data_IF_774059974058
#
_entry.id   IF_774059974058
#
_cell.length_a   1.000
_cell.length_b   1.000
_cell.length_c   1.000
_cell.angle_alpha   90.00
_cell.angle_beta   90.00
_cell.angle_gamma   90.00
#
_symmetry.space_group_name_H-M   'P 1'
#
loop_
_entity.id
_entity.type
_entity.pdbx_description
1 polymer ?
#
# COMPACT_ATOMS: atom_id res chain seq x y z
N UNK A 1 -18.70 -30.24 56.62
CA UNK A 1 -19.73 -29.28 55.80
C UNK A 1 -18.29 -28.29 55.69
N UNK A 2 -18.48 -28.81 54.21
CA UNK A 2 -16.98 -28.04 53.23
C UNK A 2 -17.80 -26.57 52.47
N UNK A 3 -17.87 -25.77 53.15
CA UNK A 3 -18.30 -24.52 52.74
C UNK A 3 -17.11 -24.44 51.36
N UNK A 4 -17.64 -24.38 50.04
CA UNK A 4 -16.97 -23.91 48.81
C UNK A 4 -17.27 -22.33 48.31
N UNK A 5 -16.19 -21.15 49.52
CA UNK A 5 -16.07 -20.03 49.32
C UNK A 5 -15.82 -20.06 47.31
N UNK A 6 -16.88 -19.52 46.66
CA UNK A 6 -16.81 -19.16 45.07
C UNK A 6 -16.38 -17.61 45.06
N UNK A 7 -15.05 -17.40 44.73
CA UNK A 7 -14.33 -16.04 45.06
C UNK A 7 -15.05 -14.97 43.70
N UNK A 8 -16.34 -13.97 44.20
CA UNK A 8 -16.64 -13.06 43.33
C UNK A 8 -15.96 -11.97 42.48
N UNK A 9 -14.56 -12.21 42.83
CA UNK A 9 -13.43 -11.36 42.27
C UNK A 9 -13.36 -11.93 41.25
N UNK A 10 -13.25 -13.29 41.04
CA UNK A 10 -12.84 -14.59 39.64
C UNK A 10 -13.96 -14.65 38.86
N UNK A 11 -15.01 -14.55 38.91
CA UNK A 11 -16.40 -14.47 37.83
C UNK A 11 -16.58 -13.38 37.95
N UNK A 12 -16.26 -12.22 38.42
CA UNK A 12 -16.52 -10.87 37.62
C UNK A 12 -15.30 -10.60 36.55
N UNK A 13 -14.20 -11.27 36.45
CA UNK A 13 -12.91 -11.07 36.00
C UNK A 13 -12.92 -11.68 34.56
N UNK A 14 -13.43 -13.04 34.91
CA UNK A 14 -14.11 -13.71 33.74
C UNK A 14 -15.23 -13.43 32.75
N UNK A 15 -16.33 -12.59 33.15
CA UNK A 15 -17.30 -12.42 32.80
C UNK A 15 -16.95 -11.05 32.04
N UNK A 16 -16.02 -10.22 32.29
CA UNK A 16 -15.33 -8.80 32.12
C UNK A 16 -14.20 -9.42 30.51
N UNK A 17 -13.83 -10.40 31.07
CA UNK A 17 -12.78 -10.71 29.76
C UNK A 17 -14.00 -11.56 28.76
N UNK A 18 -14.95 -12.49 29.18
CA UNK A 18 -16.01 -12.80 27.99
C UNK A 18 -16.62 -12.28 27.17
N UNK A 19 -17.13 -10.83 27.69
CA UNK A 19 -17.51 -9.39 27.28
C UNK A 19 -16.73 -9.08 26.49
N UNK A 20 -15.64 -8.69 26.90
CA UNK A 20 -14.48 -7.81 25.99
C UNK A 20 -13.80 -9.01 25.04
N UNK A 21 -13.62 -9.89 24.45
CA UNK A 21 -13.42 -11.00 24.09
C UNK A 21 -14.77 -11.29 22.41
N UNK A 22 -15.74 -10.86 23.66
CA UNK A 22 -17.26 -10.81 22.89
C UNK A 22 -17.72 -9.63 21.94
N UNK A 23 -17.42 -8.60 22.24
CA UNK A 23 -17.14 -7.27 22.01
C UNK A 23 -16.87 -7.23 20.47
N UNK A 24 -15.09 -8.06 20.98
CA UNK A 24 -13.84 -7.46 19.88
C UNK A 24 -14.48 -8.27 18.83
N UNK A 25 -14.90 -9.95 19.05
CA UNK A 25 -15.21 -10.56 18.07
C UNK A 25 -16.29 -10.64 16.97
N UNK A 26 -17.34 -9.19 17.69
CA UNK A 26 -18.53 -8.71 16.77
C UNK A 26 -17.87 -7.40 15.89
N UNK A 27 -17.18 -6.96 16.76
CA UNK A 27 -16.46 -5.81 16.37
C UNK A 27 -15.35 -6.43 14.55
N UNK A 28 -14.86 -7.07 14.76
CA UNK A 28 -14.20 -7.44 13.24
C UNK A 28 -14.90 -7.67 12.06
N UNK A 29 -16.16 -8.45 12.53
CA UNK A 29 -16.80 -8.83 11.76
C UNK A 29 -18.00 -7.52 11.13
N UNK A 30 -18.14 -6.53 11.77
CA UNK A 30 -18.82 -5.18 11.40
C UNK A 30 -17.70 -4.80 9.98
N UNK A 31 -16.75 -4.43 10.71
CA UNK A 31 -15.66 -3.88 9.70
C UNK A 31 -15.65 -5.04 8.88
N UNK A 32 -15.35 -6.31 8.25
CA UNK A 32 -15.17 -6.47 7.42
C UNK A 32 -16.30 -6.99 6.64
N UNK A 33 -17.98 -6.28 6.93
CA UNK A 33 -19.10 -6.32 6.65
C UNK A 33 -19.02 -5.23 5.74
N UNK A 34 -18.48 -4.07 6.55
CA UNK A 34 -18.73 -2.66 5.69
C UNK A 34 -17.61 -2.29 4.30
N UNK A 35 -16.49 -3.19 4.38
CA UNK A 35 -15.88 -3.31 3.46
C UNK A 35 -16.59 -3.99 1.86
N UNK A 36 -17.21 -5.09 2.38
CA UNK A 36 -17.94 -5.71 1.17
C UNK A 36 -19.47 -5.59 0.77
N UNK A 37 -19.86 -4.74 2.17
CA UNK A 37 -21.56 -4.14 1.79
C UNK A 37 -21.66 -2.59 1.39
N UNK A 38 -21.25 -2.13 2.69
CA UNK A 38 -20.79 -0.24 2.89
C UNK A 38 -20.12 0.26 1.61
N UNK A 39 -18.67 -0.19 1.56
CA UNK A 39 -18.30 0.26 1.03
C UNK A 39 -17.80 -0.62 -0.53
N UNK A 40 -18.65 -1.69 -0.85
CA UNK A 40 -18.56 -2.54 -1.65
C UNK A 40 -18.09 -1.66 -3.14
N UNK A 41 -18.88 -0.53 -3.25
CA UNK A 41 -18.32 0.22 -5.12
C UNK A 41 -17.15 0.93 -4.69
N UNK A 42 -16.60 1.35 -3.65
CA UNK A 42 -15.76 1.77 -3.67
C UNK A 42 -14.39 1.72 -3.08
N UNK A 43 -14.44 0.88 -2.40
CA UNK A 43 -13.34 -0.35 -2.08
C UNK A 43 -13.42 -1.61 -2.35
N UNK A 44 -14.51 -2.30 -2.17
CA UNK A 44 -14.25 -4.10 -2.52
C UNK A 44 -14.09 -3.81 -3.89
N UNK A 45 -15.36 -3.74 -4.92
CA UNK A 45 -15.38 -3.76 -6.00
C UNK A 45 -13.65 -3.26 -6.96
N UNK A 46 -13.59 -1.92 -6.16
CA UNK A 46 -12.33 -1.55 -6.65
C UNK A 46 -10.97 -2.11 -6.73
N UNK A 47 -10.81 -3.03 -5.61
CA UNK A 47 -9.72 -3.89 -4.98
C UNK A 47 -9.99 -5.14 -5.77
N UNK A 48 -11.10 -5.97 -6.76
CA UNK A 48 -11.08 -7.03 -6.86
C UNK A 48 -10.68 -6.57 -8.46
N UNK A 49 -11.29 -5.49 -8.82
CA UNK A 49 -11.26 -4.93 -10.27
C UNK A 49 -9.50 -4.68 -10.49
N UNK A 50 -8.76 -4.05 -9.53
CA UNK A 50 -7.54 -3.85 -9.67
C UNK A 50 -6.70 -5.40 -9.69
N UNK A 51 -7.12 -6.47 -8.75
CA UNK A 51 -6.63 -7.83 -8.91
C UNK A 51 -6.48 -8.65 -10.25
N UNK A 52 -8.11 -8.24 -11.31
CA UNK A 52 -8.20 -9.17 -11.69
C UNK A 52 -7.85 -8.39 -13.17
N UNK A 53 -7.69 -7.45 -13.42
CA UNK A 53 -6.99 -5.88 -14.48
C UNK A 53 -5.76 -6.17 -15.06
N UNK A 54 -5.20 -5.99 -13.42
CA UNK A 54 -3.36 -6.24 -14.00
C UNK A 54 -2.91 -7.81 -13.22
N UNK A 55 -4.07 -8.86 -13.00
CA UNK A 55 -3.62 -10.03 -12.66
C UNK A 55 -2.65 -10.07 -11.51
N UNK A 56 -2.82 -9.49 -10.65
CA UNK A 56 -2.39 -9.15 -9.65
C UNK A 56 -1.97 -10.82 -8.41
N UNK A 57 -3.08 -11.03 -8.44
CA UNK A 57 -2.89 -12.17 -7.49
C UNK A 57 -3.75 -13.53 -8.50
N UNK A 58 -2.91 -14.75 -8.81
CA UNK A 58 -2.98 -15.90 -9.33
C UNK A 58 -3.37 -17.44 -7.74
N UNK A 59 -3.99 -18.36 -8.54
CA UNK A 59 -3.84 -19.32 -7.66
C UNK A 59 -2.75 -20.25 -7.61
N UNK A 60 -2.39 -20.73 -6.25
CA UNK A 60 -1.05 -20.93 -5.68
C UNK A 60 -0.17 -20.00 -4.91
N UNK A 61 0.05 -18.54 -5.64
CA UNK A 61 0.54 -18.16 -4.60
C UNK A 61 0.38 -17.75 -3.54
N UNK A 62 1.92 -17.16 -3.35
CA UNK A 62 2.26 -16.88 -1.28
C UNK A 62 2.84 -15.54 -1.39
N UNK A 63 1.25 -15.26 -0.64
CA UNK A 63 1.88 -13.39 -1.04
C UNK A 63 2.09 -12.64 0.78
N UNK A 64 3.22 -12.45 1.08
CA UNK A 64 3.45 -11.30 1.78
C UNK A 64 2.93 -9.93 1.71
N UNK A 65 1.73 -10.03 3.01
CA UNK A 65 1.70 -8.41 2.87
C UNK A 65 1.84 -7.69 3.96
N UNK A 66 2.49 -6.56 3.42
CA UNK A 66 3.28 -5.38 4.45
C UNK A 66 2.46 -4.59 5.58
N UNK A 67 2.43 -4.57 6.23
CA UNK A 67 1.57 -3.86 7.65
C UNK A 67 2.61 -2.52 7.84
N UNK A 68 2.22 -1.36 8.00
CA UNK A 68 3.35 -0.38 8.06
C UNK A 68 2.63 0.58 9.24
N UNK A 69 1.47 0.15 9.46
CA UNK A 69 0.70 0.78 10.82
C UNK A 69 -0.13 2.08 10.48
N UNK A 70 -0.15 2.24 9.37
CA UNK A 70 -1.12 2.89 8.57
C UNK A 70 -2.27 2.91 8.34
N UNK A 71 -3.41 3.13 7.81
CA UNK A 71 -4.63 2.98 7.23
C UNK A 71 -5.05 1.96 6.26
N UNK A 72 -4.01 2.45 5.34
CA UNK A 72 -3.93 1.63 3.67
C UNK A 72 -3.73 0.66 4.05
N UNK A 73 -2.30 0.33 4.87
CA UNK A 73 -1.69 -0.86 4.96
C UNK A 73 -2.99 -1.87 5.75
N UNK A 74 -3.50 -1.52 6.47
CA UNK A 74 -4.75 -2.37 7.41
C UNK A 74 -5.59 -2.30 6.30
N UNK A 75 -6.20 -1.49 5.71
CA UNK A 75 -7.15 -2.18 4.87
C UNK A 75 -6.82 -2.81 3.73
N UNK A 76 -6.05 -2.80 3.02
CA UNK A 76 -4.97 -3.90 2.48
C UNK A 76 -5.06 -5.51 2.68
N UNK A 77 -4.46 -5.64 4.13
CA UNK A 77 -4.69 -6.73 4.69
C UNK A 77 -6.50 -7.40 5.05
N UNK A 78 -7.18 -6.53 5.14
CA UNK A 78 -8.30 -7.02 5.13
C UNK A 78 -9.18 -7.57 3.78
N UNK A 79 -8.83 -6.62 3.12
CA UNK A 79 -9.23 -6.75 1.78
C UNK A 79 -8.68 -8.13 1.07
N UNK A 80 -7.47 -8.42 1.47
CA UNK A 80 -7.26 -9.96 1.08
C UNK A 80 -7.22 -10.76 1.76
N UNK A 81 -7.53 -10.25 3.45
CA UNK A 81 -8.50 -11.52 4.04
C UNK A 81 -10.00 -12.29 3.68
N UNK A 82 -10.70 -10.94 2.92
CA UNK A 82 -11.68 -11.32 2.09
C UNK A 82 -11.73 -12.23 1.10
N UNK A 83 -10.45 -11.81 0.38
CA UNK A 83 -10.55 -12.11 -0.77
C UNK A 83 -9.81 -13.59 -0.55
N UNK A 84 -9.48 -14.14 0.29
CA UNK A 84 -8.67 -15.76 0.77
C UNK A 84 -10.22 -16.33 0.71
N UNK A 85 -11.36 -15.86 2.15
CA UNK A 85 -12.23 -16.40 2.33
C UNK A 85 -13.30 -16.65 0.92
N UNK A 86 -13.56 -15.68 0.16
CA UNK A 86 -14.59 -15.79 -0.86
C UNK A 86 -14.04 -15.68 -2.19
N UNK A 87 -13.08 -15.50 -2.27
CA UNK A 87 -12.63 -16.09 -3.82
C UNK A 87 -12.93 -16.86 -4.21
N UNK A 88 -12.51 -17.02 -5.63
CA UNK A 88 -12.35 -17.90 -6.85
C UNK A 88 -11.76 -19.18 -6.70
N UNK A 89 -9.91 -18.97 -6.46
CA UNK A 89 -9.13 -19.29 -6.44
C UNK A 89 -8.51 -19.33 -5.17
N UNK A 90 -7.47 -20.46 -4.86
CA UNK A 90 -6.89 -20.12 -3.61
C UNK A 90 -5.49 -19.58 -3.35
N UNK A 91 -5.50 -19.02 -2.74
CA UNK A 91 -4.01 -18.24 -2.48
C UNK A 91 -3.72 -18.43 -1.09
N UNK A 92 -2.08 -17.87 -0.52
CA UNK A 92 -1.83 -18.01 1.06
C UNK A 92 -1.50 -16.73 1.00
N UNK A 93 -1.53 -16.02 1.91
CA UNK A 93 -0.99 -14.44 2.60
C UNK A 93 -0.57 -14.82 4.36
N UNK A 94 0.34 -14.04 4.12
CA UNK A 94 1.07 -13.62 6.01
C UNK A 94 1.23 -12.42 5.90
N UNK A 95 1.11 -12.06 6.94
CA UNK A 95 0.75 -10.64 7.59
C UNK A 95 2.25 -9.81 8.32
N UNK A 96 2.85 -8.84 7.72
CA UNK A 96 4.19 -9.11 8.27
C UNK A 96 4.40 -7.61 8.66
N UNK A 97 4.59 -7.05 9.66
CA UNK A 97 4.87 -6.42 10.17
C UNK A 97 6.57 -5.50 9.95
N UNK A 98 7.12 -4.87 9.52
CA UNK A 98 8.41 -4.54 9.84
C UNK A 98 9.21 -3.73 11.18
N UNK A 99 9.33 -3.50 12.05
CA UNK A 99 9.15 -3.30 13.41
C UNK A 99 11.21 -2.06 13.19
N UNK A 100 11.43 -0.73 12.35
CA UNK A 100 12.55 -0.14 12.17
C UNK A 100 12.92 0.46 13.24
N UNK A 101 12.57 0.05 14.77
CA UNK A 101 12.36 0.82 15.70
C UNK A 101 11.93 1.52 16.14
N UNK A 102 10.36 1.43 16.42
CA UNK A 102 9.47 2.21 16.59
C UNK A 102 9.16 2.27 18.14
N UNK A 103 8.81 3.55 18.68
CA UNK A 103 8.42 3.69 19.88
C UNK A 103 7.52 2.87 20.48
N UNK A 104 7.52 2.27 21.53
CA UNK A 104 6.70 1.30 22.25
C UNK A 104 4.82 1.58 22.27
N UNK A 105 4.97 3.15 22.15
CA UNK A 105 3.37 3.03 22.16
C UNK A 105 2.84 3.28 20.50
N UNK A 106 3.77 3.29 19.71
CA UNK A 106 3.26 2.67 18.08
C UNK A 106 3.49 1.20 17.57
N UNK A 107 4.29 0.24 18.58
CA UNK A 107 4.09 -0.71 18.46
C UNK A 107 3.10 -1.42 19.15
N UNK A 108 2.56 -0.85 20.39
CA UNK A 108 1.66 -1.33 20.90
C UNK A 108 -0.27 -1.11 20.11
N UNK A 109 -0.10 0.26 19.61
CA UNK A 109 -0.87 0.85 18.65
C UNK A 109 -1.48 -0.35 17.51
N UNK A 110 0.10 -0.65 16.64
CA UNK A 110 0.08 -1.44 15.45
C UNK A 110 -0.38 -2.99 16.00
N UNK A 111 -0.21 -3.77 17.46
CA UNK A 111 -0.91 -5.13 17.59
C UNK A 111 -2.31 -4.85 17.87
N UNK A 112 -2.43 -3.70 18.23
CA UNK A 112 -4.14 -3.67 18.95
C UNK A 112 -4.65 -3.50 17.92
N UNK A 113 -4.28 -2.81 17.10
CA UNK A 113 -5.38 -2.66 15.81
C UNK A 113 -5.05 -3.97 14.89
N UNK A 114 -4.11 -4.89 14.70
CA UNK A 114 -4.23 -5.90 14.38
C UNK A 114 -5.26 -6.86 15.01
N UNK A 115 -5.21 -6.83 16.50
CA UNK A 115 -6.32 -7.40 17.35
C UNK A 115 -7.88 -7.52 16.89
N UNK A 116 -7.61 -6.17 17.34
CA UNK A 116 -9.41 -5.36 16.36
C UNK A 116 -9.47 -5.57 14.86
N UNK A 117 -8.87 -6.09 14.28
CA UNK A 117 -9.12 -6.15 13.50
C UNK A 117 -9.17 -7.95 12.64
N UNK A 118 -8.61 -8.34 13.78
CA UNK A 118 -9.03 -9.74 13.63
C UNK A 118 -7.30 -10.31 12.86
N UNK A 119 -6.41 -9.82 12.50
CA UNK A 119 -5.15 -9.85 11.56
C UNK A 119 -3.97 -11.00 12.22
N UNK A 120 -3.75 -12.23 11.63
CA UNK A 120 -2.56 -12.72 12.33
C UNK A 120 -1.05 -12.18 12.00
N UNK A 121 -0.83 -11.34 12.55
CA UNK A 121 0.34 -10.08 12.19
C UNK A 121 1.62 -11.12 12.65
N UNK A 122 2.69 -10.95 11.79
CA UNK A 122 4.30 -11.27 12.46
C UNK A 122 4.76 -9.97 12.69
N UNK A 123 5.77 -9.53 13.55
CA UNK A 123 6.79 -8.66 13.77
C UNK A 123 7.60 -8.87 13.53
N UNK A 124 8.65 -8.23 12.55
CA UNK A 124 10.11 -8.29 12.96
C UNK A 124 10.94 -7.49 12.98
N UNK A 125 12.34 -7.50 13.34
CA UNK A 125 13.01 -5.97 14.01
C UNK A 125 14.19 -5.68 12.78
N UNK A 126 14.65 -4.62 12.73
CA UNK A 126 15.18 -4.24 11.70
C UNK A 126 16.25 -2.86 12.32
N UNK A 127 17.47 -3.03 11.93
CA UNK A 127 18.27 -1.80 12.41
C UNK A 127 18.28 -0.22 12.06
N UNK A 128 16.95 -0.50 11.13
CA UNK A 128 17.03 0.63 9.74
C UNK A 128 17.43 1.96 10.48
N UNK A 129 16.32 2.25 11.74
CA UNK A 129 16.21 3.43 12.36
C UNK A 129 17.69 4.15 12.97
N UNK A 130 18.36 3.31 13.48
CA UNK A 130 20.06 3.31 13.85
C UNK A 130 20.86 3.96 13.10
N UNK A 131 21.09 2.87 11.69
CA UNK A 131 21.88 2.93 10.65
C UNK A 131 21.32 4.55 10.04
N UNK A 132 20.18 4.69 9.92
CA UNK A 132 19.55 6.09 9.04
C UNK A 132 20.22 7.11 10.12
N UNK A 133 20.17 6.97 11.39
CA UNK A 133 20.63 8.54 12.49
C UNK A 133 22.01 8.47 11.85
N UNK A 134 22.44 8.01 11.62
CA UNK A 134 24.19 8.10 11.01
C UNK A 134 24.54 8.81 9.96
N UNK A 135 22.98 9.12 9.33
CA UNK A 135 23.62 9.39 7.80
C UNK A 135 23.20 10.63 7.39
N UNK A 136 23.97 11.81 7.10
CA UNK A 136 24.01 13.62 7.25
C UNK A 136 22.85 13.42 6.21
N UNK A 137 23.08 12.86 5.15
CA UNK A 137 22.79 13.15 3.83
C UNK A 137 21.35 12.07 2.95
N UNK A 138 20.24 12.57 2.69
CA UNK A 138 18.90 12.19 2.01
C UNK A 138 18.50 10.84 2.89
N UNK A 139 18.16 10.72 4.59
CA UNK A 139 17.97 10.21 5.17
C UNK A 139 16.57 8.96 4.97
N UNK A 140 15.41 9.72 4.69
CA UNK A 140 14.32 9.48 3.81
C UNK A 140 14.81 8.40 2.72
N UNK A 141 15.66 8.82 1.64
CA UNK A 141 15.94 7.77 0.35
C UNK A 141 16.75 6.38 0.97
N UNK A 142 17.47 6.53 2.21
CA UNK A 142 18.18 5.80 2.71
C UNK A 142 17.06 4.69 3.23
N UNK A 143 16.35 5.00 4.31
CA UNK A 143 15.51 4.51 4.64
C UNK A 143 14.33 3.53 3.63
N UNK A 144 14.28 4.13 3.30
CA UNK A 144 13.07 3.99 1.91
C UNK A 144 13.76 2.45 1.04
N UNK A 145 15.30 2.74 0.92
CA UNK A 145 15.74 1.52 0.31
C UNK A 145 16.05 0.29 1.12
N UNK A 146 16.47 0.65 2.61
CA UNK A 146 16.59 -0.46 3.28
C UNK A 146 15.87 -1.24 3.90
N UNK A 147 14.46 -0.48 4.16
CA UNK A 147 13.09 -0.81 3.97
C UNK A 147 12.75 -2.22 3.06
N UNK A 148 12.65 -1.82 2.11
CA UNK A 148 12.57 -2.47 0.68
C UNK A 148 13.40 -3.51 1.26
N UNK A 149 14.86 -3.65 0.91
CA UNK A 149 15.90 -4.90 1.32
C UNK A 149 15.46 -5.78 1.68
N UNK A 150 15.27 -5.30 3.59
CA UNK A 150 14.71 -6.20 4.76
C UNK A 150 13.57 -7.04 3.79
N UNK A 151 12.28 -5.86 3.55
CA UNK A 151 11.27 -6.72 2.62
C UNK A 151 11.11 -7.82 2.64
N UNK A 152 12.46 -7.39 0.98
CA UNK A 152 12.31 -8.64 -0.20
C UNK A 152 12.88 -9.80 0.31
N UNK A 153 13.62 -9.96 1.30
CA UNK A 153 14.40 -10.61 2.29
C UNK A 153 13.91 -11.35 3.03
N UNK A 154 12.90 -10.69 3.57
CA UNK A 154 11.82 -11.67 4.31
C UNK A 154 10.71 -12.28 3.47
N UNK A 155 10.67 -11.73 2.69
CA UNK A 155 9.77 -12.47 1.65
C UNK A 155 10.10 -13.84 1.24
N UNK A 156 11.55 -13.54 0.73
CA UNK A 156 11.88 -15.18 0.67
C UNK A 156 12.13 -15.98 1.34
N UNK A 157 12.93 -15.80 2.50
CA UNK A 157 12.44 -16.64 4.22
C UNK A 157 11.12 -16.90 3.92
N UNK A 158 10.08 -16.44 4.09
CA UNK A 158 9.12 -17.12 4.05
C UNK A 158 8.11 -17.76 3.11
N UNK A 159 9.14 -18.06 2.32
CA UNK A 159 9.11 -18.96 0.85
C UNK A 159 7.74 -18.03 0.01
N UNK A 160 7.76 -16.41 0.14
CA UNK A 160 6.33 -15.50 -0.63
C UNK A 160 7.15 -15.63 -1.98
N UNK A 161 6.15 -15.25 -3.09
CA UNK A 161 6.47 -14.91 -4.70
C UNK A 161 6.28 -13.40 -4.82
N UNK A 162 5.22 -13.23 -3.43
CA UNK A 162 4.76 -11.84 -3.97
C UNK A 162 4.65 -11.12 -2.52
N UNK A 163 5.32 -9.30 -2.94
CA UNK A 163 5.11 -8.79 -1.77
C UNK A 163 3.92 -7.65 -2.36
N UNK A 164 2.94 -7.76 -1.66
CA UNK A 164 1.60 -6.70 -1.47
C UNK A 164 2.11 -5.22 -0.79
N UNK A 165 1.74 -4.23 -1.19
CA UNK A 165 1.88 -2.62 -0.39
C UNK A 165 0.48 -1.88 -0.48
N UNK A 166 0.42 -1.13 0.62
CA UNK A 166 -0.77 -0.63 0.63
C UNK A 166 -0.87 0.94 -0.59
N UNK A 167 -0.37 1.17 -1.31
CA UNK A 167 -0.52 2.35 -2.23
C UNK A 167 -1.90 2.20 -2.77
N UNK A 168 -2.32 3.07 -2.73
CA UNK A 168 -3.54 3.63 -3.51
C UNK A 168 -4.13 4.60 -4.82
N UNK A 169 -5.28 4.79 -5.61
CA UNK A 169 -5.14 5.71 -6.52
C UNK A 169 -4.54 6.91 -6.51
N UNK A 170 -4.93 7.75 -5.29
CA UNK A 170 -4.40 8.82 -4.63
C UNK A 170 -2.95 8.85 -5.15
N UNK A 171 -1.64 7.94 -4.84
CA UNK A 171 -0.57 7.46 -4.79
C UNK A 171 -0.16 7.62 -6.10
N UNK A 172 -1.11 7.31 -6.76
CA UNK A 172 -0.09 6.99 -8.10
C UNK A 172 -0.56 8.20 -8.86
N UNK A 173 -1.80 8.84 -9.03
CA UNK A 173 -1.26 10.58 -9.68
C UNK A 173 -0.57 11.18 -8.92
N UNK A 174 -0.29 11.33 -8.03
CA UNK A 174 0.71 11.87 -7.54
C UNK A 174 2.05 11.33 -7.64
N UNK A 175 2.25 10.29 -7.92
CA UNK A 175 3.57 10.03 -8.49
C UNK A 175 3.76 10.39 -10.32
N UNK A 176 2.56 10.33 -10.64
CA UNK A 176 2.39 10.63 -12.18
C UNK A 176 2.83 12.14 -12.31
N UNK A 177 2.42 12.91 -11.62
CA UNK A 177 2.67 14.04 -11.78
C UNK A 177 3.90 14.36 -10.91
N UNK A 178 4.45 14.38 -9.81
CA UNK A 178 5.53 14.29 -9.36
C UNK A 178 7.24 13.69 -10.49
N UNK A 179 6.61 12.63 -11.33
CA UNK A 179 7.76 12.57 -12.66
C UNK A 179 7.79 13.72 -13.74
N UNK A 180 6.41 13.89 -14.03
CA UNK A 180 6.22 14.98 -15.00
C UNK A 180 6.89 16.38 -14.28
N UNK A 181 6.72 16.75 -13.19
CA UNK A 181 7.26 18.30 -12.76
C UNK A 181 8.46 18.50 -11.80
N UNK A 182 8.74 17.17 -11.96
CA UNK A 182 10.44 17.02 -10.91
C UNK A 182 11.06 15.92 -11.59
N UNK A 183 10.49 15.40 -12.21
CA UNK A 183 11.58 14.06 -12.63
C UNK A 183 11.89 14.18 -14.48
N UNK A 184 11.17 15.25 -14.93
CA UNK A 184 11.28 15.06 -16.61
C UNK A 184 10.83 14.18 -17.19
N UNK A 185 9.93 13.67 -16.41
CA UNK A 185 9.58 11.95 -17.10
C UNK A 185 8.46 12.01 -17.21
N UNK A 186 7.73 11.27 -18.44
CA UNK A 186 6.29 10.76 -18.05
C UNK A 186 5.83 9.38 -17.37
N UNK A 187 6.13 8.97 -16.42
CA UNK A 187 6.02 7.40 -15.66
C UNK A 187 5.30 7.71 -14.32
N UNK A 188 4.96 6.45 -14.63
CA UNK A 188 4.00 6.65 -13.22
C UNK A 188 4.61 5.46 -11.94
N UNK A 189 3.08 5.24 -11.20
CA UNK A 189 3.72 4.37 -9.94
C UNK A 189 2.78 2.91 -10.76
N UNK A 190 3.83 1.56 -10.91
CA UNK A 190 2.99 0.17 -12.00
C UNK A 190 1.99 -0.42 -10.65
N UNK A 191 1.08 -0.88 -11.66
CA UNK A 191 0.24 -2.01 -10.38
C UNK A 191 1.22 -3.03 -9.66
N UNK A 192 1.89 -3.66 -10.64
CA UNK A 192 2.96 -4.57 -10.49
C UNK A 192 4.47 -4.40 -10.99
N UNK A 193 5.19 -4.81 -9.77
CA UNK A 193 6.64 -4.89 -10.74
C UNK A 193 7.45 -6.27 -10.28
N UNK A 194 8.37 -7.34 -11.36
CA UNK A 194 9.25 -7.81 -10.74
C UNK A 194 10.57 -6.86 -10.08
N UNK A 195 10.94 -7.94 -8.71
CA UNK A 195 12.34 -7.33 -8.47
C UNK A 195 13.73 -7.75 -9.29
N UNK A 196 14.35 -6.72 -9.63
CA UNK A 196 15.60 -7.12 -10.34
C UNK A 196 16.46 -7.95 -9.36
N UNK A 197 16.53 -7.54 -8.05
CA UNK A 197 17.84 -8.07 -7.32
C UNK A 197 17.26 -9.10 -6.33
N UNK A 198 15.71 -10.00 -6.70
CA UNK A 198 15.28 -11.12 -5.64
C UNK A 198 14.05 -11.52 -7.19
N UNK A 199 14.94 -12.84 -7.61
CA UNK A 199 14.33 -13.56 -8.66
C UNK A 199 13.28 -14.29 -8.13
N UNK A 200 12.20 -13.85 -8.80
CA UNK A 200 10.81 -15.07 -8.50
C UNK A 200 9.99 -13.88 -7.55
N UNK A 201 10.38 -13.00 -6.95
CA UNK A 201 9.65 -11.94 -6.26
C UNK A 201 8.99 -10.76 -6.69
N UNK A 202 7.83 -11.02 -7.18
CA UNK A 202 6.80 -9.44 -7.79
C UNK A 202 6.15 -8.43 -6.26
N UNK A 203 6.26 -7.00 -6.70
CA UNK A 203 5.80 -6.70 -5.68
C UNK A 203 4.09 -6.09 -6.11
N UNK A 204 3.29 -5.84 -5.77
CA UNK A 204 1.74 -5.59 -6.25
C UNK A 204 0.98 -4.72 -5.27
N UNK A 205 0.03 -4.45 -5.99
CA UNK A 205 -0.67 -3.13 -5.22
C UNK A 205 -2.02 -3.31 -5.66
N UNK A 206 -2.57 -3.75 -4.69
CA UNK A 206 -4.04 -4.29 -4.74
C UNK A 206 -5.14 -3.32 -4.51
N UNK A 207 -4.64 -2.04 -3.88
CA UNK A 207 -5.55 -0.73 -3.53
C UNK A 207 -5.81 0.12 -4.83
N UNK A 208 -4.60 -0.02 -5.74
CA UNK A 208 -4.49 0.65 -7.04
C UNK A 208 -5.41 1.84 -7.56
N UNK A 209 -6.61 0.98 -7.44
CA UNK A 209 -7.83 1.49 -8.01
C UNK A 209 -9.02 2.22 -7.12
N UNK A 210 -8.52 1.83 -5.62
CA UNK A 210 -9.17 2.46 -4.46
C UNK A 210 -8.40 3.66 -4.00
N UNK A 211 -9.40 5.08 -4.06
CA UNK A 211 -9.19 6.34 -3.67
C UNK A 211 -9.29 6.22 -2.44
N UNK A 212 -8.09 7.68 -1.71
CA UNK A 212 -7.89 7.83 -0.49
C UNK A 212 -9.25 7.97 0.43
N UNK A 213 -10.21 8.68 -0.29
CA UNK A 213 -11.38 9.32 0.35
C UNK A 213 -12.16 8.15 0.84
N UNK A 214 -11.86 7.04 0.11
CA UNK A 214 -12.94 5.44 0.53
C UNK A 214 -12.41 5.14 2.00
N UNK A 215 -10.64 5.17 1.64
CA UNK A 215 -10.26 4.64 3.24
C UNK A 215 -10.32 5.54 3.88
N UNK A 216 -10.43 6.60 4.30
CA UNK A 216 -10.71 7.73 5.12
C UNK A 216 -11.91 7.51 5.44
N UNK A 217 -13.15 7.31 4.53
CA UNK A 217 -14.29 7.18 5.06
C UNK A 217 -14.35 6.20 5.73
N UNK A 218 -13.99 4.41 5.35
CA UNK A 218 -14.15 3.36 6.02
C UNK A 218 -13.51 3.57 7.32
N UNK A 219 -12.44 4.03 7.41
CA UNK A 219 -11.82 4.44 8.86
C UNK A 219 -12.50 4.90 9.74
N UNK A 220 -13.09 6.20 9.15
CA UNK A 220 -13.98 6.70 10.01
C UNK A 220 -15.24 6.21 10.58
N UNK A 221 -15.84 5.51 9.21
CA UNK A 221 -17.05 4.87 9.81
C UNK A 221 -17.08 3.70 10.93
N UNK A 222 -16.03 3.45 10.75
CA UNK A 222 -15.53 1.74 11.88
C UNK A 222 -15.02 2.37 13.34
N UNK A 223 -14.88 4.00 13.24
CA UNK A 223 -14.13 4.07 14.56
C UNK A 223 -12.74 3.84 14.98
N UNK A 224 -12.14 3.78 13.54
CA UNK A 224 -10.34 2.98 14.07
C UNK A 224 -9.01 4.54 13.83
N UNK A 225 -8.37 3.90 14.86
CA UNK A 225 -7.13 4.91 14.91
C UNK A 225 -6.43 4.17 14.52
N UNK A 226 -5.35 4.53 13.55
CA UNK A 226 -4.31 4.23 12.96
C UNK A 226 -2.86 5.28 12.96
N UNK A 227 -1.71 4.54 12.90
CA UNK A 227 -0.45 5.61 12.72
C UNK A 227 -0.27 6.51 11.29
N UNK A 228 -0.31 7.80 11.97
CA UNK A 228 0.14 8.57 10.89
C UNK A 228 1.01 8.83 10.08
N UNK A 229 1.87 8.90 10.72
CA UNK A 229 3.42 8.74 10.73
C UNK A 229 4.18 8.10 11.91
N UNK A 230 5.23 6.51 11.23
CA UNK A 230 5.80 6.15 12.22
C UNK A 230 7.07 6.02 12.26
N UNK A 231 7.76 7.18 11.76
CA UNK A 231 9.33 7.73 11.75
C UNK A 231 9.44 8.71 12.90
N UNK A 232 10.46 8.23 13.46
CA UNK A 232 11.05 8.94 14.39
C UNK A 232 11.59 10.42 13.98
N UNK A 233 11.93 10.42 12.69
CA UNK A 233 12.44 11.69 12.02
C UNK A 233 11.47 12.69 11.27
N UNK A 234 9.97 11.88 11.31
CA UNK A 234 9.04 13.20 10.82
C UNK A 234 8.76 14.43 11.65
N UNK A 235 9.11 14.29 13.13
CA UNK A 235 8.96 15.64 13.88
C UNK A 235 10.57 16.39 13.84
N UNK A 236 11.73 15.52 13.18
CA UNK A 236 12.63 16.82 12.75
C UNK A 236 12.66 17.00 11.35
N UNK A 237 11.64 15.93 10.36
CA UNK A 237 12.16 16.07 8.90
C UNK A 237 10.94 17.07 8.70
N UNK A 238 9.76 17.16 9.24
CA UNK A 238 9.17 18.56 8.81
C UNK A 238 9.73 19.58 8.05
N UNK A 239 10.80 19.44 7.60
CA UNK A 239 11.96 21.09 7.28
C UNK A 239 12.59 19.84 5.98
N UNK A 240 12.32 18.81 5.19
CA UNK A 240 13.10 18.33 3.98
C UNK A 240 11.89 18.13 2.98
N UNK A 241 12.97 19.02 2.03
CA UNK A 241 11.75 19.17 0.88
C UNK A 241 11.19 18.03 0.25
N UNK A 242 11.33 16.38 0.41
CA UNK A 242 10.68 15.23 -0.29
C UNK A 242 8.94 15.26 -0.01
N UNK A 243 8.93 15.65 1.29
CA UNK A 243 7.64 16.03 1.86
C UNK A 243 6.40 17.16 1.31
N UNK A 244 7.26 18.01 1.23
CA UNK A 244 7.18 19.50 0.77
C UNK A 244 6.64 19.11 -0.50
N UNK A 245 6.94 18.40 -1.58
CA UNK A 245 6.35 18.07 -3.30
C UNK A 245 5.51 17.40 -3.32
N UNK A 246 5.76 16.51 -2.44
CA UNK A 246 4.74 15.30 -2.72
C UNK A 246 2.93 15.99 -1.93
N UNK A 247 2.94 16.82 -0.62
CA UNK A 247 2.50 17.85 -0.31
C UNK A 247 1.70 18.80 -0.93
N UNK A 248 2.34 19.07 -2.04
CA UNK A 248 2.34 20.47 -3.47
C UNK A 248 1.51 19.79 -4.29
N UNK A 249 1.79 18.32 -4.78
CA UNK A 249 1.07 17.26 -5.55
C UNK A 249 -0.54 16.94 -5.08
N UNK A 250 -0.19 16.88 -4.15
CA UNK A 250 -1.70 16.83 -3.03
C UNK A 250 -2.51 18.07 -2.73
N UNK A 251 -2.00 18.87 -2.93
CA UNK A 251 -2.60 20.51 -2.54
C UNK A 251 -3.26 20.77 -4.68
N UNK A 252 -2.42 20.75 -5.20
CA UNK A 252 -2.50 20.70 -6.75
C UNK A 252 -3.24 19.94 -7.23
N UNK A 253 -3.81 18.52 -6.96
CA UNK A 253 -4.51 17.97 -7.27
C UNK A 253 -5.76 18.05 -7.14
N UNK A 254 -5.79 18.64 -5.34
CA UNK A 254 -7.29 18.93 -4.41
C UNK A 254 -7.77 20.20 -5.19
N UNK A 255 -7.33 21.32 -5.98
CA UNK A 255 -7.25 22.71 -6.57
C UNK A 255 -7.98 22.30 -7.84
N UNK A 256 -7.57 21.25 -8.55
CA UNK A 256 -7.63 21.00 -10.15
C UNK A 256 -9.31 20.18 -9.68
N UNK A 257 -9.40 19.29 -8.48
CA UNK A 257 -10.46 19.08 -8.48
C UNK A 257 -11.77 19.92 -8.56
N UNK A 258 -11.97 20.78 -7.65
CA UNK A 258 -12.57 22.24 -7.86
C UNK A 258 -12.94 22.40 -9.31
N UNK A 259 -12.33 22.57 -10.48
CA UNK A 259 -12.73 23.13 -11.63
C UNK A 259 -12.74 21.70 -12.66
N UNK A 260 -12.32 20.61 -12.13
CA UNK A 260 -12.53 19.38 -13.16
C UNK A 260 -13.14 17.96 -12.30
N UNK A 261 -14.06 17.78 -11.89
CA UNK A 261 -14.79 16.58 -11.88
C UNK A 261 -13.79 15.02 -11.86
N UNK A 262 -13.46 15.39 -13.59
CA UNK A 262 -12.78 14.52 -13.89
C UNK A 262 -11.42 14.29 -13.83
N UNK A 263 -10.26 15.07 -13.57
CA UNK A 263 -9.24 15.49 -13.36
C UNK A 263 -8.34 14.04 -12.83
N UNK A 264 -8.73 13.41 -11.66
CA UNK A 264 -7.94 12.18 -11.21
C UNK A 264 -8.19 11.15 -12.17
N UNK A 265 -9.19 11.06 -13.28
CA UNK A 265 -9.63 9.69 -13.88
C UNK A 265 -8.44 9.99 -15.58
N UNK A 266 -8.13 11.78 -15.74
CA UNK A 266 -7.85 11.99 -17.10
C UNK A 266 -6.19 11.88 -16.51
N UNK A 267 -5.56 12.26 -15.20
CA UNK A 267 -4.23 12.13 -14.85
C UNK A 267 -3.86 10.84 -14.97
N UNK A 268 -4.43 10.02 -14.70
CA UNK A 268 -4.57 8.56 -14.10
C UNK A 268 -4.38 8.34 -16.00
N UNK A 269 -5.52 8.53 -16.66
CA UNK A 269 -5.31 7.39 -17.81
C UNK A 269 -4.29 7.99 -18.89
N UNK A 270 -3.87 9.15 -18.25
CA UNK A 270 -3.13 10.19 -19.61
C UNK A 270 -1.80 8.99 -19.41
N UNK A 271 -1.20 7.91 -18.66
CA UNK A 271 -0.45 7.08 -18.74
C UNK A 271 -0.63 5.86 -19.10
N UNK A 272 -2.07 5.27 -19.16
CA UNK A 272 -2.65 4.34 -19.78
C UNK A 272 -2.65 4.31 -21.58
N UNK A 273 -2.79 5.43 -21.49
CA UNK A 273 -2.88 6.18 -23.54
C UNK A 273 -2.22 7.00 -24.07
N UNK A 274 -0.73 6.65 -23.75
CA UNK A 274 -0.03 7.36 -24.63
C UNK A 274 -0.05 7.48 -26.37
N UNK A 275 -0.12 8.59 -26.45
CA UNK A 275 -0.30 8.56 -28.13
C UNK A 275 1.50 8.51 -28.69
N UNK A 276 1.99 7.79 -28.93
CA UNK A 276 3.53 7.61 -29.70
C UNK A 276 3.71 8.50 -30.96
N UNK A 277 2.77 8.62 -31.53
CA UNK A 277 2.91 9.22 -32.35
C UNK A 277 3.05 10.94 -32.59
N UNK A 278 2.70 11.55 -31.38
CA UNK A 278 2.80 12.66 -30.85
C UNK A 278 4.13 12.67 -29.45
N UNK A 279 5.04 12.02 -29.48
CA UNK A 279 6.38 12.23 -28.12
C UNK A 279 7.35 12.62 -28.86
N UNK A 280 8.07 13.14 -28.44
CA UNK A 280 9.70 13.36 -29.45
C UNK A 280 10.25 12.33 -28.82
N UNK A 281 10.24 11.47 -27.82
CA UNK A 281 10.84 10.25 -27.57
C UNK A 281 10.64 9.36 -26.48
N UNK A 282 11.08 7.89 -26.56
CA UNK A 282 10.51 7.11 -25.64
C UNK A 282 11.98 6.33 -25.22
N UNK A 283 12.02 6.09 -23.86
CA UNK A 283 12.78 5.27 -23.23
C UNK A 283 12.59 4.44 -22.65
N UNK A 284 13.35 2.95 -22.87
CA UNK A 284 12.63 1.62 -22.91
C UNK A 284 13.79 0.34 -22.85
N UNK A 285 14.07 -0.03 -21.06
CA UNK A 285 15.27 -0.61 -20.59
C UNK A 285 16.56 0.49 -20.59
N UNK A 286 16.19 1.30 -20.45
CA UNK A 286 17.83 2.23 -20.81
C UNK A 286 17.96 3.16 -22.14
N UNK A 287 17.13 2.25 -23.20
CA UNK A 287 17.86 2.46 -24.58
C UNK A 287 16.30 3.62 -24.56
N UNK A 288 17.83 5.12 -25.34
CA UNK A 288 16.56 6.39 -25.86
C UNK A 288 15.91 5.79 -27.21
N UNK A 289 15.29 6.11 -27.88
CA UNK A 289 14.51 5.91 -28.69
C UNK A 289 13.51 7.51 -29.31
N UNK A 290 14.49 7.91 -30.37
CA UNK A 290 14.15 9.38 -31.03
C UNK A 290 12.57 9.40 -31.80
N UNK A 291 11.55 10.10 -32.16
CA UNK A 291 10.76 10.36 -33.10
C UNK A 291 11.64 10.27 -35.01
N UNK A 292 12.64 11.03 -34.91
CA UNK A 292 13.34 10.97 -35.73
C UNK A 292 13.79 9.54 -36.42
N UNK A 293 13.65 8.48 -35.55
CA UNK A 293 14.32 7.36 -36.35
C UNK A 293 13.24 6.74 -37.12
N UNK A 294 11.79 6.69 -36.25
CA UNK A 294 10.54 6.44 -37.18
C UNK A 294 10.58 7.36 -38.31
N UNK A 295 10.61 8.60 -38.33
CA UNK A 295 10.47 9.36 -38.97
C UNK A 295 11.36 9.57 -40.44
N UNK A 296 12.13 9.14 -39.99
CA UNK A 296 13.45 8.88 -41.29
C UNK A 296 12.85 7.16 -42.27
N UNK A 297 12.49 6.19 -41.66
CA UNK A 297 12.46 5.33 -41.79
C UNK A 297 11.46 5.11 -42.54
N UNK A 298 10.70 5.87 -42.62
CA UNK A 298 9.05 5.68 -43.75
C UNK A 298 9.63 6.57 -44.82
N UNK A 299 10.45 7.52 -44.65
CA UNK A 299 11.49 8.14 -46.30
C UNK A 299 11.69 7.14 -46.85
N UNK A 300 12.59 6.09 -46.40
CA UNK A 300 13.12 5.41 -47.10
C UNK A 300 12.85 4.07 -47.51
N UNK A 301 11.63 3.85 -46.88
CA UNK A 301 10.27 2.85 -47.57
C UNK A 301 9.70 3.38 -48.80
N UNK A 302 9.58 4.22 -48.92
CA UNK A 302 8.40 5.43 -49.92
C UNK A 302 9.45 5.84 -51.46
N UNK A 303 10.94 5.99 -50.88
CA UNK A 303 11.87 6.04 -52.17
C UNK A 303 12.03 4.63 -52.84
N UNK A 304 11.82 3.56 -52.51
CA UNK A 304 12.02 2.02 -53.80
C UNK A 304 11.03 1.38 -54.33
N UNK A 305 9.70 2.40 -54.10
CA UNK A 305 8.39 2.25 -55.01
C UNK A 305 8.46 2.96 -56.24
#
# INVERSE_FOLDING_TARGET
>A
MYQCRCDIGSFFVIITYIRYYGDVMEKYKEIERSIIKKFRKEIWSKFVKAVQEYELIKENDNIMVCISGGKDSFLLAKCIQELQRHGKFKFNACYVVMDPGYKDTNREMIINNAKVLNLPIEMFSSDIFEVVSTVESSPCYLCARMRRGYLYSKAQELGCNKIALGHHFDDVIETTLLSMFYGSEIKTMMPKLHSDNFKGLELIRPLYLVKEEAVLAWKKFNDLTFLNCACRFTESCATNNTDSKRLEMKNLIKDLRKVNKNIDYNIFKSVDNVNLNCILGTKRNGVYKSFLDDYNSKVDSDSND
#
